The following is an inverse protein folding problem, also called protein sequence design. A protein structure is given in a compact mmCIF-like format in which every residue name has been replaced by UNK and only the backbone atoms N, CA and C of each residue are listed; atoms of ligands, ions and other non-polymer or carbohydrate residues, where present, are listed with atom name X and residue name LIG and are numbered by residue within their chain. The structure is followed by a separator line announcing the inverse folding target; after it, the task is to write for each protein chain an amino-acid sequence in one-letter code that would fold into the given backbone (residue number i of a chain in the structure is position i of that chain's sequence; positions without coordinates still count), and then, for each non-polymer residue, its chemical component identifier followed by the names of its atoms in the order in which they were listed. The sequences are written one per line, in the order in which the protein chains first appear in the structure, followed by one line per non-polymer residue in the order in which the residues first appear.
data_IF_032770108667
#
_entry.id   IF_032770108667
#
_cell.length_a   1.000
_cell.length_b   1.000
_cell.length_c   1.000
_cell.angle_alpha   90.00
_cell.angle_beta   90.00
_cell.angle_gamma   90.00
#
_symmetry.space_group_name_H-M   'P 1'
#
loop_
_entity.id
_entity.type
_entity.pdbx_description
1 polymer ?
#
# COMPACT_ATOMS: atom_id res chain seq x y z
N UNK A 1 17.26 -12.44 17.96
CA UNK A 1 17.98 -13.93 18.36
C UNK A 1 17.74 -14.08 20.08
N UNK A 2 17.99 -15.06 19.87
CA UNK A 2 17.42 -15.89 21.37
C UNK A 2 18.53 -15.12 22.58
N UNK A 3 18.64 -15.14 23.67
CA UNK A 3 19.48 -15.01 24.58
C UNK A 3 20.76 -15.90 24.25
N UNK A 4 21.83 -15.85 25.11
CA UNK A 4 22.86 -16.84 24.85
C UNK A 4 22.37 -18.40 25.83
N UNK A 5 22.24 -17.75 26.98
CA UNK A 5 21.13 -18.81 27.67
C UNK A 5 20.35 -19.68 27.24
N UNK A 6 19.73 -19.81 25.45
CA UNK A 6 18.36 -19.99 24.91
C UNK A 6 17.47 -19.53 24.92
N UNK A 7 17.08 -18.64 26.17
CA UNK A 7 15.97 -18.14 26.52
C UNK A 7 15.32 -16.52 25.28
N UNK A 8 14.00 -16.56 25.30
CA UNK A 8 13.52 -15.86 24.50
C UNK A 8 13.89 -14.44 25.67
N UNK A 9 14.20 -13.00 25.07
CA UNK A 9 14.30 -11.84 25.91
C UNK A 9 13.29 -11.38 26.22
N UNK A 10 12.69 -10.79 27.58
CA UNK A 10 11.19 -10.59 27.93
C UNK A 10 10.78 -9.98 26.85
N UNK A 11 11.38 -8.45 26.28
CA UNK A 11 10.46 -7.89 25.79
C UNK A 11 10.40 -8.43 23.92
N UNK A 12 11.18 -8.98 23.68
CA UNK A 12 10.47 -9.83 22.68
C UNK A 12 9.44 -10.91 23.02
N UNK A 13 9.33 -11.72 23.79
CA UNK A 13 8.17 -12.47 24.28
C UNK A 13 6.89 -11.54 24.26
N UNK A 14 6.83 -10.13 24.92
CA UNK A 14 6.40 -9.36 24.72
C UNK A 14 5.66 -9.07 23.65
N UNK A 15 6.58 -8.82 22.48
CA UNK A 15 6.15 -8.20 21.34
C UNK A 15 5.20 -9.43 20.74
N UNK A 16 6.06 -10.38 20.43
CA UNK A 16 5.56 -11.76 20.13
C UNK A 16 4.17 -12.17 20.39
N UNK A 17 3.47 -11.69 21.72
CA UNK A 17 2.28 -11.45 22.34
C UNK A 17 1.60 -10.76 21.91
N UNK A 18 1.98 -9.14 21.61
CA UNK A 18 1.24 -8.82 20.70
C UNK A 18 0.80 -8.99 19.56
N UNK A 19 2.04 -9.09 18.95
CA UNK A 19 1.46 -9.62 17.56
C UNK A 19 0.45 -11.42 17.49
N UNK A 20 0.96 -12.41 18.39
CA UNK A 20 -0.51 -12.90 18.52
C UNK A 20 -1.82 -12.46 18.37
N UNK A 21 -1.66 -11.20 19.34
CA UNK A 21 -3.05 -10.83 19.81
C UNK A 21 -3.87 -10.45 18.16
N UNK A 22 -2.67 -9.75 17.92
CA UNK A 22 -3.52 -9.20 16.37
C UNK A 22 -3.65 -10.23 15.57
N UNK A 23 -2.85 -11.09 15.11
CA UNK A 23 -2.99 -12.02 14.00
C UNK A 23 -4.34 -12.73 14.55
N UNK A 24 -4.51 -12.97 16.18
CA UNK A 24 -6.07 -14.01 16.46
C UNK A 24 -6.92 -13.36 16.22
N UNK A 25 -7.38 -11.70 16.05
CA UNK A 25 -8.22 -10.80 15.81
C UNK A 25 -8.23 -10.57 14.05
N UNK A 26 -7.05 -10.29 12.91
CA UNK A 26 -7.17 -9.85 12.13
C UNK A 26 -6.49 -11.14 11.21
N UNK A 27 -5.94 -12.34 11.66
CA UNK A 27 -5.35 -13.35 10.98
C UNK A 27 -5.93 -13.48 9.62
N UNK A 28 -7.44 -13.13 9.57
CA UNK A 28 -7.69 -13.53 7.92
C UNK A 28 -7.75 -12.76 6.54
N UNK A 29 -6.66 -11.72 7.20
CA UNK A 29 -6.04 -10.46 6.19
C UNK A 29 -4.81 -11.45 5.99
N UNK A 30 -4.54 -12.52 6.39
CA UNK A 30 -3.32 -13.05 6.30
C UNK A 30 -3.03 -14.28 5.92
N UNK A 31 -3.98 -14.74 6.56
CA UNK A 31 -4.06 -16.40 6.19
C UNK A 31 -4.79 -17.19 5.25
N UNK A 32 -3.51 -18.03 4.39
CA UNK A 32 -4.50 -18.45 3.16
C UNK A 32 -4.63 -17.22 2.09
N UNK A 33 -4.12 -16.54 2.22
CA UNK A 33 -4.37 -14.75 1.51
C UNK A 33 -3.15 -14.93 0.49
N UNK A 34 -3.00 -14.53 -1.23
CA UNK A 34 -2.32 -14.21 -1.76
C UNK A 34 -2.07 -12.44 -1.82
N UNK A 35 -0.99 -12.01 -2.58
CA UNK A 35 -0.14 -10.78 -2.88
C UNK A 35 -1.53 -10.18 -3.47
N UNK A 36 -1.96 -8.88 -3.37
CA UNK A 36 -2.39 -8.06 -4.30
C UNK A 36 -4.29 -7.71 -3.70
N UNK A 37 -4.64 -7.29 -4.79
CA UNK A 37 -4.48 -7.02 -6.34
C UNK A 37 -3.80 -5.65 -6.62
N UNK A 38 -3.86 -4.64 -5.50
CA UNK A 38 -3.01 -3.27 -5.28
C UNK A 38 -1.33 -3.79 -5.04
N UNK A 39 -0.27 -3.69 -5.71
CA UNK A 39 1.05 -3.68 -5.03
C UNK A 39 1.39 -3.04 -3.59
N UNK A 40 2.02 -3.61 -3.03
CA UNK A 40 2.80 -2.71 -2.11
C UNK A 40 3.13 -1.51 -2.21
N UNK A 41 3.16 -0.51 -1.32
CA UNK A 41 3.63 0.73 -1.25
C UNK A 41 4.37 0.82 0.25
N UNK A 42 4.84 1.92 0.66
CA UNK A 42 5.27 2.24 1.89
C UNK A 42 4.16 2.29 2.92
N UNK A 43 3.19 3.00 1.96
CA UNK A 43 1.34 3.36 2.92
C UNK A 43 0.50 2.22 2.78
N UNK A 44 0.69 1.39 1.74
CA UNK A 44 -0.58 0.07 1.56
C UNK A 44 -0.18 -1.13 1.27
N UNK A 45 -0.74 -1.83 1.65
CA UNK A 45 -0.05 -3.38 1.48
C UNK A 45 -1.99 -3.55 0.98
N UNK A 46 -1.72 -4.62 0.42
CA UNK A 46 -3.16 -5.70 -0.19
C UNK A 46 -3.28 -7.17 -0.21
N UNK A 47 -3.93 -7.60 0.27
CA UNK A 47 -4.45 -9.16 0.24
C UNK A 47 -5.21 -9.64 -0.69
N UNK A 48 -5.55 -10.91 -0.71
CA UNK A 48 -7.23 -11.24 -1.28
C UNK A 48 -7.12 -12.81 -1.37
N UNK A 49 -8.54 -13.52 -1.20
CA UNK A 49 -8.94 -14.46 -1.37
C UNK A 49 -10.17 -14.90 -1.55
N UNK A 50 -10.86 -15.78 -2.15
CA UNK A 50 -12.12 -15.36 -2.87
C UNK A 50 -12.13 -14.29 -3.71
N UNK A 51 -13.67 -13.72 -2.94
CA UNK A 51 -14.15 -12.42 -3.26
C UNK A 51 -13.94 -11.57 -2.57
N UNK A 52 -13.05 -11.62 -1.87
CA UNK A 52 -12.42 -10.36 -0.73
C UNK A 52 -11.18 -9.83 -1.10
N UNK A 53 -10.60 -8.94 -1.07
CA UNK A 53 -9.75 -8.20 -0.75
C UNK A 53 -9.40 -7.44 0.69
N UNK A 54 -8.46 -7.73 0.95
CA UNK A 54 -7.90 -6.65 2.41
C UNK A 54 -6.63 -5.51 2.07
N UNK A 55 -7.44 -4.75 2.55
CA UNK A 55 -6.33 -3.26 2.29
C UNK A 55 -6.21 -3.47 3.92
N UNK A 56 -4.64 -2.99 3.78
CA UNK A 56 -3.53 -2.89 4.96
C UNK A 56 -2.88 -1.52 5.13
N UNK A 57 -3.75 -0.20 5.59
CA UNK A 57 -2.77 1.22 5.45
C UNK A 57 -2.02 1.44 6.95
N UNK A 58 -1.06 1.72 6.40
CA UNK A 58 -0.14 2.27 7.64
C UNK A 58 0.24 3.22 7.64
N UNK A 59 0.14 4.18 6.80
CA UNK A 59 -0.18 5.29 6.78
C UNK A 59 -0.93 6.32 6.39
N UNK A 60 -1.66 7.51 6.98
CA UNK A 60 -2.77 7.75 6.51
C UNK A 60 -2.47 9.25 6.14
N UNK A 61 -2.70 10.14 4.65
CA UNK A 61 -2.46 11.53 4.23
C UNK A 61 -3.05 12.42 4.78
N UNK A 62 -4.66 11.69 4.48
CA UNK A 62 -6.15 12.40 4.91
C UNK A 62 -6.27 10.99 5.34
N UNK A 63 -7.97 11.37 5.25
CA UNK A 63 -9.40 10.58 5.45
C UNK A 63 -9.48 9.65 4.19
N UNK A 64 -8.94 9.95 2.78
CA UNK A 64 -9.52 9.28 1.81
C UNK A 64 -7.95 8.18 1.50
N UNK A 65 -8.46 7.09 0.86
CA UNK A 65 -7.63 6.36 -0.13
C UNK A 65 -8.18 5.88 -1.07
N UNK A 66 -7.45 6.49 -2.28
CA UNK A 66 -7.74 6.04 -3.64
C UNK A 66 -6.75 5.18 -4.16
N UNK A 67 -7.84 3.98 -4.95
CA UNK A 67 -7.49 2.76 -5.37
C UNK A 67 -7.57 2.80 -7.01
N UNK A 68 -6.53 2.66 -8.07
CA UNK A 68 -6.67 2.31 -9.42
C UNK A 68 -8.45 1.34 -9.16
N UNK A 69 -9.21 1.49 -10.25
CA UNK A 69 -10.36 0.26 -10.12
C UNK A 69 -9.95 -0.42 -10.53
N UNK A 70 -10.85 -1.69 -10.56
CA UNK A 70 -10.65 -2.96 -10.37
C UNK A 70 -11.88 -3.34 -11.91
N UNK A 71 -11.73 -4.60 -12.58
CA UNK A 71 -12.96 -5.11 -13.58
C UNK A 71 -14.30 -5.71 -12.33
N UNK A 72 -14.30 -5.24 -11.45
CA UNK A 72 -15.39 -5.76 -10.32
C UNK A 72 -16.10 -4.79 -9.92
N UNK A 73 -17.44 -4.88 -8.96
CA UNK A 73 -17.73 -4.18 -8.16
C UNK A 73 -17.41 -4.03 -6.40
N UNK A 74 -17.62 -3.38 -6.16
CA UNK A 74 -17.12 -3.46 -4.43
C UNK A 74 -18.60 -3.59 -4.24
N UNK A 75 -18.69 -4.74 -3.25
CA UNK A 75 -20.54 -5.09 -2.72
C UNK A 75 -20.45 -4.58 -1.48
N UNK A 76 -19.48 -4.54 -0.53
CA UNK A 76 -18.90 -3.74 0.68
C UNK A 76 -17.82 -2.94 1.70
N UNK A 77 -17.66 -2.16 1.98
CA UNK A 77 -16.29 -2.11 2.84
C UNK A 77 -16.24 -2.08 4.36
N UNK A 78 -15.66 -2.99 4.91
CA UNK A 78 -15.70 -3.34 6.49
C UNK A 78 -14.36 -3.14 7.13
N UNK A 79 -14.29 -1.74 7.69
CA UNK A 79 -12.69 -1.72 9.01
C UNK A 79 -12.66 -2.73 9.92
N UNK A 80 -12.01 -3.64 9.54
CA UNK A 80 -11.89 -4.93 10.67
C UNK A 80 -11.10 -4.39 11.98
N UNK A 81 -10.23 -3.59 12.00
CA UNK A 81 -9.71 -2.40 13.36
C UNK A 81 -10.67 -1.70 13.95
N UNK A 82 -12.23 -2.42 13.47
CA UNK A 82 -12.92 -1.09 14.19
C UNK A 82 -13.54 0.04 13.53
N UNK A 83 -14.64 0.63 13.85
CA UNK A 83 -15.34 2.00 13.26
C UNK A 83 -15.89 1.85 11.60
N UNK A 84 -15.86 2.80 10.97
CA UNK A 84 -16.28 2.37 9.64
C UNK A 84 -15.65 3.06 8.44
N UNK A 85 -15.79 2.63 7.09
CA UNK A 85 -15.98 3.27 6.27
C UNK A 85 -17.07 3.35 4.81
N UNK A 86 -16.85 3.93 3.92
CA UNK A 86 -17.55 4.37 3.12
C UNK A 86 -17.10 4.19 1.72
N UNK A 87 -17.88 3.82 0.57
CA UNK A 87 -16.61 3.82 -0.82
C UNK A 87 -17.74 4.10 -2.09
N UNK A 88 -16.57 5.31 -2.81
CA UNK A 88 -17.25 5.30 -4.34
C UNK A 88 -16.71 4.95 -4.83
N UNK A 89 -16.90 4.42 -6.19
CA UNK A 89 -16.77 3.95 -6.99
C UNK A 89 -16.76 5.57 -8.27
N UNK A 90 -15.79 5.74 -8.93
CA UNK A 90 -15.77 6.33 -9.98
C UNK A 90 -14.94 5.74 -11.18
N UNK A 91 -15.11 6.06 -12.45
CA UNK A 91 -14.61 5.27 -13.48
C UNK A 91 -13.10 4.40 -13.43
N UNK A 92 -12.81 5.37 -13.46
CA UNK A 92 -10.42 4.68 -13.29
C UNK A 92 -10.60 4.69 -11.66
N UNK A 93 -11.32 4.87 -10.76
CA UNK A 93 -10.69 4.43 -9.17
C UNK A 93 -11.65 4.49 -8.08
N UNK A 94 -11.56 3.49 -7.17
CA UNK A 94 -12.45 3.46 -6.29
C UNK A 94 -11.97 4.64 -4.97
N UNK A 95 -12.30 4.88 -4.34
CA UNK A 95 -12.28 5.89 -2.79
C UNK A 95 -12.69 5.57 -1.98
N UNK A 96 -11.82 4.89 -1.12
CA UNK A 96 -12.26 4.53 0.22
C UNK A 96 -12.27 5.49 1.32
N UNK A 97 -13.07 6.13 2.09
CA UNK A 97 -13.15 7.21 2.77
C UNK A 97 -13.02 6.61 4.43
N UNK A 98 -12.35 6.89 4.97
CA UNK A 98 -11.89 6.15 6.41
C UNK A 98 -11.83 7.09 7.66
N UNK A 99 -12.65 8.07 8.20
CA UNK A 99 -12.96 9.01 9.34
C UNK A 99 -11.50 8.72 9.98
N UNK A 100 -10.63 10.11 10.89
CA UNK A 100 -9.99 9.56 11.39
C UNK A 100 -9.83 8.91 12.71
N UNK A 101 -10.83 9.07 13.06
CA UNK A 101 -11.27 8.25 14.98
C UNK A 101 -11.40 6.58 14.22
N UNK A 102 -11.62 6.04 12.83
CA UNK A 102 -11.39 4.60 12.55
C UNK A 102 -9.96 4.30 11.93
N UNK A 103 -9.19 5.18 12.13
CA UNK A 103 -8.05 5.01 12.11
C UNK A 103 -7.20 4.16 12.74
N UNK A 104 -6.76 3.13 12.86
CA UNK A 104 -5.79 2.36 14.07
C UNK A 104 -4.07 2.69 13.28
N UNK A 105 -3.39 3.15 14.56
CA UNK A 105 -1.92 3.57 14.89
C UNK A 105 -0.99 3.31 13.96
N UNK A 106 -1.00 1.67 14.02
CA UNK A 106 -0.47 0.57 13.44
C UNK A 106 -0.62 0.06 11.81
N UNK A 107 -1.99 -0.53 11.91
CA UNK A 107 -2.28 -0.65 10.73
C UNK A 107 -3.83 -0.99 10.60
N UNK A 108 -4.25 -0.07 9.82
CA UNK A 108 -6.28 -0.29 9.25
C UNK A 108 -6.75 -0.98 8.84
N UNK A 109 -7.26 -2.31 8.64
CA UNK A 109 -7.72 -3.39 8.11
C UNK A 109 -8.64 -2.64 7.42
N UNK A 110 -8.74 -2.99 6.19
CA UNK A 110 -10.24 -2.68 5.64
C UNK A 110 -10.60 -3.68 4.77
N UNK A 111 -11.56 -4.78 4.87
CA UNK A 111 -12.47 -5.61 3.80
C UNK A 111 -13.26 -5.19 2.83
N UNK A 112 -12.61 -4.98 1.34
CA UNK A 112 -13.89 -4.98 0.60
C UNK A 112 -13.66 -6.49 0.18
N UNK A 113 -15.33 -6.52 0.33
CA UNK A 113 -16.03 -7.59 -0.48
C UNK A 113 -16.32 -6.88 -1.61
N UNK A 114 -16.11 -7.93 -2.80
CA UNK A 114 -16.46 -8.16 -4.15
C UNK A 114 -17.74 -8.55 -4.84
N UNK A 115 -18.45 -8.51 -6.63
CA UNK A 115 -19.03 -9.07 -6.88
C UNK A 115 -18.42 -10.35 -7.35
N UNK A 116 -17.28 -10.34 -7.71
CA UNK A 116 -16.72 -11.89 -8.26
C UNK A 116 -15.51 -12.16 -7.18
N UNK A 117 -15.03 -13.12 -7.96
CA UNK A 117 -13.70 -13.28 -7.63
C UNK A 117 -12.74 -12.27 -7.61
N UNK A 118 -12.15 -12.08 -6.57
CA UNK A 118 -10.89 -11.47 -6.60
C UNK A 118 -9.56 -12.17 -6.98
N UNK A 119 -9.46 -13.17 -7.05
CA UNK A 119 -8.46 -14.16 -7.16
C UNK A 119 -7.88 -13.66 -8.34
N UNK A 120 -8.97 -13.45 -9.43
CA UNK A 120 -9.03 -13.56 -10.99
C UNK A 120 -8.77 -12.45 -11.91
N UNK A 121 -8.28 -11.04 -10.67
CA UNK A 121 -8.52 -9.66 -10.61
C UNK A 121 -6.61 -9.29 -11.24
N UNK A 122 -6.56 -7.95 -12.30
CA UNK A 122 -5.21 -7.90 -12.42
C UNK A 122 -4.30 -8.03 -11.28
N UNK A 123 -3.01 -7.69 -11.46
CA UNK A 123 -2.72 -7.13 -9.91
C UNK A 123 -2.24 -5.58 -10.74
N UNK A 124 -1.92 -4.83 -9.95
CA UNK A 124 -1.71 -3.10 -10.21
C UNK A 124 -1.16 -2.71 -9.32
N UNK A 125 -0.09 -1.60 -10.13
CA UNK A 125 0.80 -0.43 -9.56
C UNK A 125 -0.08 0.50 -8.93
N UNK A 126 -0.05 0.74 -7.75
CA UNK A 126 -0.79 1.83 -6.94
C UNK A 126 0.31 3.10 -7.93
N UNK A 127 -1.35 4.27 -8.23
CA UNK A 127 -0.55 5.48 -8.92
C UNK A 127 0.79 6.39 -7.68
N UNK A 128 1.50 6.30 -8.82
CA UNK A 128 2.44 7.33 -7.84
C UNK A 128 2.31 8.80 -7.55
N UNK A 129 1.93 9.36 -6.14
CA UNK A 129 1.63 10.41 -5.34
C UNK A 129 2.83 11.29 -5.66
N UNK A 130 3.76 11.40 -6.56
CA UNK A 130 4.39 12.33 -6.97
C UNK A 130 4.34 12.39 -8.33
N UNK A 131 4.46 13.78 -8.87
CA UNK A 131 4.17 13.98 -10.44
C UNK A 131 5.97 14.23 -11.26
N UNK A 132 6.23 13.13 -11.24
CA UNK A 132 7.99 13.40 -12.17
C UNK A 132 8.08 13.09 -12.95
N UNK A 133 9.20 13.69 -13.76
CA UNK A 133 8.87 13.17 -15.17
C UNK A 133 11.00 13.28 -15.16
N UNK A 134 11.34 12.38 -16.37
CA UNK A 134 12.62 12.20 -16.45
C UNK A 134 12.79 12.39 -18.26
N UNK A 135 14.01 12.46 -18.94
CA UNK A 135 14.58 12.86 -20.00
C UNK A 135 14.79 11.49 -20.74
N UNK A 136 14.98 10.54 -19.72
CA UNK A 136 15.35 9.08 -19.86
C UNK A 136 14.75 7.88 -19.32
N UNK A 137 14.06 6.92 -19.93
CA UNK A 137 13.18 5.50 -18.75
C UNK A 137 14.32 4.46 -19.03
N UNK A 138 14.68 3.95 -18.50
CA UNK A 138 15.45 2.51 -19.05
C UNK A 138 14.64 1.57 -19.58
N UNK A 139 14.63 1.43 -20.93
CA UNK A 139 13.72 0.71 -21.84
C UNK A 139 12.32 1.26 -21.79
N UNK A 140 12.32 2.08 -21.15
CA UNK A 140 10.52 2.81 -21.13
C UNK A 140 9.91 1.67 -20.18
N UNK A 141 10.68 1.44 -19.14
CA UNK A 141 9.59 0.16 -18.47
C UNK A 141 9.60 0.92 -17.12
N UNK A 142 8.32 0.82 -16.42
CA UNK A 142 7.69 1.78 -15.38
C UNK A 142 8.19 1.07 -14.19
N UNK A 143 9.55 -0.03 -13.85
CA UNK A 143 10.16 -0.26 -12.65
C UNK A 143 11.19 0.78 -12.29
N UNK A 144 11.29 1.57 -13.45
CA UNK A 144 12.60 2.48 -13.44
C UNK A 144 12.25 3.61 -13.99
N UNK A 145 10.41 4.22 -13.45
CA UNK A 145 10.15 5.06 -13.80
C UNK A 145 10.87 6.65 -13.01
N UNK A 146 10.86 7.69 -13.45
CA UNK A 146 11.17 9.11 -12.44
C UNK A 146 10.93 8.85 -11.15
N UNK A 147 9.32 8.29 -10.66
CA UNK A 147 8.86 8.35 -9.81
C UNK A 147 8.95 7.42 -8.73
N UNK A 148 10.10 6.35 -9.23
CA UNK A 148 10.73 5.72 -8.89
C UNK A 148 11.63 6.26 -7.80
N UNK A 149 12.28 7.90 -8.18
CA UNK A 149 13.20 8.21 -7.43
C UNK A 149 12.83 9.19 -5.96
N UNK A 150 11.44 9.14 -6.03
CA UNK A 150 10.58 10.14 -5.08
C UNK A 150 9.82 9.29 -4.51
N UNK A 151 9.77 7.61 -5.04
CA UNK A 151 7.88 7.17 -4.22
C UNK A 151 8.51 6.85 -2.16
N UNK A 152 9.71 7.08 -1.92
CA UNK A 152 10.89 6.84 -0.65
C UNK A 152 11.14 5.78 -0.68
N UNK A 153 10.47 4.60 -1.19
CA UNK A 153 11.24 3.12 -1.40
C UNK A 153 12.56 3.29 -1.85
N UNK A 154 13.13 2.07 -0.74
CA UNK A 154 14.65 2.00 -0.92
C UNK A 154 14.86 0.97 -2.24
N UNK A 155 14.15 0.14 -2.40
CA UNK A 155 14.23 -0.90 -3.67
C UNK A 155 13.74 -0.53 -4.94
N UNK A 156 13.04 0.50 -4.87
CA UNK A 156 12.89 1.26 -6.17
C UNK A 156 13.94 2.38 -6.85
N UNK A 157 13.96 2.43 -8.06
CA UNK A 157 14.87 4.06 -8.24
C UNK A 157 14.60 4.20 -9.71
N UNK A 158 14.91 5.52 -10.24
CA UNK A 158 14.64 5.88 -11.90
C UNK A 158 16.17 4.84 -12.19
N UNK A 159 16.24 4.72 -13.60
CA UNK A 159 16.97 4.32 -14.14
C UNK A 159 17.47 4.93 -15.99
N UNK A 160 18.86 5.14 -16.37
CA UNK A 160 18.63 5.30 -17.73
C UNK A 160 18.95 3.97 -18.65
N UNK A 161 18.86 4.51 -20.40
CA UNK A 161 19.58 3.58 -20.68
C UNK A 161 21.00 3.59 -20.75
N UNK A 162 21.66 2.50 -20.98
CA UNK A 162 22.98 2.23 -21.36
C UNK A 162 23.63 3.21 -22.25
N UNK A 163 24.82 3.73 -22.07
CA UNK A 163 25.19 4.68 -23.01
C UNK A 163 24.74 6.31 -22.65
N UNK A 164 24.19 6.41 -21.62
CA UNK A 164 23.62 7.86 -21.87
C UNK A 164 24.44 8.59 -20.64
N UNK A 165 25.17 9.77 -21.05
CA UNK A 165 26.04 10.54 -20.69
C UNK A 165 24.88 11.67 -20.20
N UNK A 166 24.42 11.84 -20.58
CA UNK A 166 23.51 12.93 -19.68
C UNK A 166 21.67 12.97 -19.66
N UNK A 167 21.60 13.17 -18.16
CA UNK A 167 20.07 12.92 -18.09
C UNK A 167 19.39 13.93 -17.01
N UNK A 168 17.97 14.04 -16.97
CA UNK A 168 18.03 14.81 -16.30
C UNK A 168 16.23 14.41 -15.13
N UNK A 169 16.42 14.27 -13.60
CA UNK A 169 14.91 13.74 -13.31
C UNK A 169 14.56 15.72 -12.54
N UNK A 170 13.10 15.52 -12.83
CA UNK A 170 12.66 16.36 -12.14
C UNK A 170 11.19 16.14 -11.56
N UNK A 171 10.70 16.93 -10.54
CA UNK A 171 9.52 16.43 -9.75
C UNK A 171 8.60 17.70 -9.55
N UNK A 172 7.19 17.89 -9.50
CA UNK A 172 6.57 19.22 -9.56
C UNK A 172 6.03 18.19 -7.85
N UNK A 173 6.01 19.71 -7.06
CA UNK A 173 5.01 19.67 -5.81
C UNK A 173 3.91 20.40 -6.39
N UNK A 174 2.82 19.54 -5.70
CA UNK A 174 1.33 20.12 -5.99
C UNK A 174 0.63 21.44 -5.47
N UNK A 175 1.94 21.56 -4.43
CA UNK A 175 1.80 22.83 -3.65
C UNK A 175 3.03 23.89 -3.59
N UNK A 176 3.35 24.93 -3.13
CA UNK A 176 4.66 25.41 -3.02
C UNK A 176 5.25 24.70 -1.41
N UNK A 177 6.37 24.42 -1.34
CA UNK A 177 7.04 23.69 -0.45
C UNK A 177 8.03 24.64 -0.32
N UNK A 178 8.69 24.72 1.01
CA UNK A 178 9.90 25.20 0.94
C UNK A 178 10.82 24.12 1.17
N UNK A 179 11.74 24.15 0.69
CA UNK A 179 13.11 22.91 0.85
C UNK A 179 14.43 23.60 1.32
N UNK A 180 14.66 23.10 2.47
CA UNK A 180 15.53 23.29 2.78
C UNK A 180 15.22 24.73 4.50
N UNK A 181 16.22 24.34 5.48
CA UNK A 181 15.99 25.13 6.47
C UNK A 181 16.52 26.71 5.85
#
# INVERSE_FOLDING_TARGET
GPMPDGRIEPRQVARLKEMGQWLARYGESIYGTRGGPWKPTKNLASTRRGNRVYLHVFQWQDDRLELPALPAEVRSATVLTGGQAYIESEADRWVVTVPAASQAEIDTVIRLDLDRSAMELPVVSMPSQVNATASNVYQGMDDYAAECAFDGDSHTRWATDSGTKQAWIGIEFPKPRRIGS
#
